data_IF_442781818010
#
_entry.id   IF_442781818010
#
_cell.length_a   1.000
_cell.length_b   1.000
_cell.length_c   1.000
_cell.angle_alpha   90.00
_cell.angle_beta   90.00
_cell.angle_gamma   90.00
#
_symmetry.space_group_name_H-M   'P 1'
#
loop_
_entity.id
_entity.type
_entity.pdbx_description
1 polymer ?
#
# COMPACT_ATOMS: atom_id res chain seq x y z
N UNK A 1 13.70 -9.46 13.79
CA UNK A 1 12.71 -9.25 13.00
C UNK A 1 12.63 -8.47 12.07
N UNK A 2 13.67 -7.37 12.93
CA UNK A 2 13.18 -5.74 12.02
C UNK A 2 13.74 -5.75 10.58
N UNK A 3 15.06 -6.81 9.87
CA UNK A 3 14.89 -6.29 8.80
C UNK A 3 14.82 -7.16 7.54
N UNK A 4 13.12 -8.07 7.84
CA UNK A 4 12.45 -8.62 6.18
C UNK A 4 11.50 -7.72 5.90
N UNK A 5 11.20 -6.47 6.59
CA UNK A 5 10.11 -5.45 6.41
C UNK A 5 10.72 -4.02 5.51
N UNK A 6 12.35 -4.23 5.50
CA UNK A 6 12.34 -2.80 4.59
C UNK A 6 12.22 -2.98 3.17
N UNK A 7 12.30 -4.64 2.61
CA UNK A 7 11.59 -4.80 0.78
C UNK A 7 10.38 -5.10 0.68
N UNK A 8 8.93 -4.92 1.84
CA UNK A 8 7.89 -5.34 1.39
C UNK A 8 7.15 -4.64 0.06
N UNK A 9 7.35 -3.62 0.07
CA UNK A 9 7.10 -2.52 -1.04
C UNK A 9 7.97 -2.97 -2.56
N UNK A 10 9.37 -3.59 -2.43
CA UNK A 10 10.35 -3.64 -3.64
C UNK A 10 9.65 -4.93 -4.38
N UNK A 11 9.57 -5.99 -3.31
CA UNK A 11 8.70 -7.41 -3.10
C UNK A 11 7.39 -7.24 -4.36
N UNK A 12 6.82 -6.48 -3.81
CA UNK A 12 4.98 -6.07 -4.43
C UNK A 12 5.70 -5.60 -6.04
N UNK A 13 6.47 -4.78 -5.68
CA UNK A 13 6.87 -3.99 -7.51
C UNK A 13 7.24 -5.08 -8.14
N UNK A 14 8.32 -6.26 -7.84
CA UNK A 14 8.64 -7.17 -8.69
C UNK A 14 7.60 -8.23 -8.61
N UNK A 15 6.78 -8.74 -7.87
CA UNK A 15 5.80 -9.55 -8.48
C UNK A 15 4.53 -8.92 -9.24
N UNK A 16 5.00 -7.54 -9.48
CA UNK A 16 3.46 -6.48 -10.07
C UNK A 16 4.73 -6.37 -11.65
N UNK A 17 6.11 -6.75 -12.41
CA UNK A 17 6.60 -6.75 -13.23
C UNK A 17 6.70 -8.02 -13.82
N UNK A 18 6.74 -9.21 -12.82
CA UNK A 18 6.40 -10.65 -13.92
C UNK A 18 5.01 -11.20 -14.06
N UNK A 19 4.02 -10.67 -13.31
CA UNK A 19 2.44 -10.60 -13.51
C UNK A 19 2.15 -10.30 -14.54
N UNK A 20 2.95 -8.74 -14.94
CA UNK A 20 2.52 -7.74 -16.09
C UNK A 20 2.15 -8.49 -17.69
N UNK A 21 0.90 -8.06 -18.21
CA UNK A 21 0.51 -8.99 -19.55
C UNK A 21 -0.17 -10.45 -19.60
N UNK A 22 -0.96 -11.08 -20.33
CA UNK A 22 -0.99 -11.70 -21.20
C UNK A 22 -0.66 -13.03 -20.48
N UNK A 23 0.62 -13.36 -20.84
CA UNK A 23 2.07 -13.62 -21.13
C UNK A 23 3.01 -13.39 -19.92
N UNK A 24 3.72 -14.59 -19.63
CA UNK A 24 4.80 -13.95 -18.34
C UNK A 24 5.75 -13.56 -19.53
N UNK A 25 6.63 -12.02 -18.72
CA UNK A 25 7.23 -11.57 -19.36
C UNK A 25 9.17 -12.02 -19.45
N UNK A 26 9.80 -11.89 -20.38
CA UNK A 26 11.14 -12.24 -20.29
C UNK A 26 12.02 -11.73 -19.33
N UNK A 27 13.05 -12.35 -18.91
CA UNK A 27 13.74 -11.68 -17.53
C UNK A 27 14.15 -10.08 -18.08
N UNK A 28 14.70 -9.92 -19.32
CA UNK A 28 15.41 -8.80 -19.94
C UNK A 28 13.84 -7.97 -19.85
N UNK A 29 13.12 -8.16 -20.30
CA UNK A 29 11.98 -7.08 -19.98
C UNK A 29 11.04 -6.99 -18.65
N UNK A 30 11.70 -7.94 -18.09
CA UNK A 30 11.43 -7.36 -16.24
C UNK A 30 12.46 -6.28 -15.44
N UNK A 31 13.71 -6.62 -16.35
CA UNK A 31 14.77 -6.06 -15.70
C UNK A 31 14.35 -4.58 -16.07
N UNK A 32 14.14 -4.29 -17.34
CA UNK A 32 13.87 -3.03 -18.08
C UNK A 32 12.98 -2.14 -17.59
N UNK A 33 11.53 -3.10 -17.23
CA UNK A 33 10.46 -2.46 -16.61
C UNK A 33 11.06 -1.78 -14.79
N UNK A 34 11.22 -2.86 -14.14
CA UNK A 34 12.17 -2.29 -12.73
C UNK A 34 12.93 -1.17 -13.25
N UNK A 35 14.20 -0.72 -13.46
CA UNK A 35 15.11 0.07 -13.96
C UNK A 35 14.37 1.18 -14.14
N UNK A 36 13.42 0.89 -15.41
CA UNK A 36 12.81 2.16 -16.48
C UNK A 36 12.00 3.04 -15.25
N UNK A 37 11.16 1.85 -14.54
CA UNK A 37 11.08 2.99 -13.24
C UNK A 37 11.47 3.02 -11.66
N UNK A 38 12.47 2.93 -11.88
CA UNK A 38 13.65 3.54 -10.98
C UNK A 38 13.69 2.75 -9.83
N UNK A 39 13.91 1.51 -10.32
CA UNK A 39 14.48 0.63 -9.15
C UNK A 39 15.89 0.40 -9.93
N UNK A 40 16.55 0.56 -8.45
CA UNK A 40 18.47 0.21 -8.42
C UNK A 40 18.61 -1.20 -9.06
N UNK A 41 19.65 -0.76 -9.84
CA UNK A 41 19.61 -2.46 -10.91
C UNK A 41 20.37 -3.40 -9.58
N UNK A 42 21.40 -3.25 -8.56
CA UNK A 42 21.25 -3.82 -7.29
C UNK A 42 19.88 -4.59 -6.87
N UNK A 43 19.00 -4.04 -6.77
CA UNK A 43 17.70 -4.72 -6.14
C UNK A 43 16.77 -4.89 -7.47
N UNK A 44 17.04 -4.60 -8.99
CA UNK A 44 16.53 -5.24 -10.05
C UNK A 44 16.79 -6.86 -9.81
N UNK A 45 18.15 -7.48 -9.99
CA UNK A 45 18.90 -7.74 -10.15
C UNK A 45 18.32 -9.21 -8.68
N UNK A 46 18.43 -8.42 -7.82
CA UNK A 46 17.84 -9.56 -6.24
C UNK A 46 16.23 -10.08 -6.45
N UNK A 47 15.26 -9.03 -7.35
CA UNK A 47 14.08 -9.14 -7.81
C UNK A 47 13.75 -9.95 -8.53
N UNK A 48 15.03 -10.49 -9.49
CA UNK A 48 14.71 -11.26 -10.68
C UNK A 48 15.15 -12.74 -10.45
N UNK A 49 16.42 -12.54 -9.22
CA UNK A 49 16.82 -14.15 -8.98
C UNK A 49 15.75 -14.74 -7.55
N UNK A 50 15.82 -13.73 -6.88
CA UNK A 50 15.10 -14.50 -5.08
C UNK A 50 13.24 -14.66 -4.98
N UNK A 51 12.37 -13.99 -6.01
CA UNK A 51 11.52 -13.98 -6.20
C UNK A 51 10.89 -15.49 -7.02
N UNK A 52 11.58 -16.17 -7.90
CA UNK A 52 11.34 -17.24 -8.55
C UNK A 52 11.84 -17.96 -7.78
N UNK A 53 12.75 -17.84 -6.76
CA UNK A 53 13.50 -19.19 -5.85
C UNK A 53 12.70 -19.11 -4.53
N UNK A 54 11.96 -17.89 -4.01
CA UNK A 54 10.97 -17.73 -2.97
C UNK A 54 9.85 -18.52 -3.31
N UNK A 55 9.52 -18.37 -4.83
CA UNK A 55 8.24 -18.89 -5.22
C UNK A 55 8.12 -20.20 -5.57
N UNK A 56 9.50 -21.04 -6.12
CA UNK A 56 9.81 -22.09 -6.13
C UNK A 56 10.02 -23.04 -5.14
N UNK A 57 10.16 -22.53 -4.00
CA UNK A 57 10.48 -22.96 -2.34
C UNK A 57 9.25 -23.16 -1.88
N UNK A 58 8.25 -22.44 -1.95
CA UNK A 58 6.80 -22.14 -1.38
C UNK A 58 6.18 -23.48 -2.17
N UNK A 59 6.08 -23.57 -3.61
CA UNK A 59 5.32 -24.48 -4.69
C UNK A 59 5.91 -25.84 -4.40
N UNK A 60 7.00 -25.85 -3.55
CA UNK A 60 7.44 -27.50 -3.68
C UNK A 60 8.68 -27.89 -2.46
N UNK A 61 7.66 -27.86 -1.31
CA UNK A 61 8.11 -27.52 0.40
C UNK A 61 8.96 -29.01 0.78
N UNK A 62 8.43 -30.48 -0.31
CA UNK A 62 9.40 -31.19 0.20
C UNK A 62 10.47 -31.33 -0.34
N UNK A 63 11.09 -30.46 -1.46
CA UNK A 63 12.49 -30.55 -1.94
C UNK A 63 13.32 -29.88 -1.10
N UNK A 64 14.15 -30.57 -0.80
CA UNK A 64 15.76 -30.03 -0.08
C UNK A 64 16.56 -28.64 -0.25
N UNK A 65 16.37 -27.86 -0.26
CA UNK A 65 17.49 -26.64 -0.69
C UNK A 65 18.61 -25.95 -0.06
N UNK A 66 19.66 -25.96 -0.49
CA UNK A 66 20.83 -25.17 -0.08
C UNK A 66 20.14 -23.97 0.75
N UNK A 67 20.31 -23.21 1.80
CA UNK A 67 20.51 -22.05 2.18
C UNK A 67 21.89 -21.16 1.81
N UNK A 68 22.14 -21.47 0.61
CA UNK A 68 23.03 -20.83 0.21
C UNK A 68 23.06 -20.58 -1.26
N UNK A 69 23.78 -19.20 -2.12
CA UNK A 69 23.76 -19.21 -3.28
C UNK A 69 25.46 -18.65 -3.86
N UNK A 70 25.97 -20.06 -4.47
CA UNK A 70 27.47 -19.41 -4.85
C UNK A 70 27.64 -18.60 -6.07
N UNK A 71 28.72 -17.29 -5.81
CA UNK A 71 29.11 -16.41 -6.74
C UNK A 71 30.91 -16.29 -6.96
N UNK A 72 31.49 -16.07 -8.25
CA UNK A 72 32.73 -16.01 -8.05
C UNK A 72 33.08 -15.39 -6.76
N UNK A 73 33.11 -14.06 -6.08
CA UNK A 73 33.63 -13.60 -5.06
C UNK A 73 32.89 -14.39 -3.50
N UNK A 74 32.02 -15.20 -3.26
CA UNK A 74 32.14 -16.13 -2.31
C UNK A 74 30.71 -16.81 -2.41
N UNK A 75 30.19 -16.75 -0.54
CA UNK A 75 28.92 -17.39 -0.95
C UNK A 75 28.07 -16.39 0.18
N UNK A 76 26.44 -16.51 -0.40
CA UNK A 76 25.54 -15.58 0.19
C UNK A 76 24.72 -16.68 0.84
N UNK A 77 24.54 -16.03 2.41
CA UNK A 77 24.01 -16.71 2.73
C UNK A 77 22.27 -16.29 2.51
N UNK A 78 21.02 -17.27 2.02
CA UNK A 78 20.07 -16.69 2.03
C UNK A 78 19.37 -16.01 2.78
N UNK A 79 19.01 -16.84 3.96
CA UNK A 79 18.01 -16.26 5.57
C UNK A 79 19.09 -14.85 6.09
N UNK A 80 20.17 -14.84 5.67
CA UNK A 80 20.80 -13.41 5.59
C UNK A 80 20.30 -12.20 4.78
N UNK A 81 19.94 -12.59 3.71
CA UNK A 81 19.78 -11.58 2.98
C UNK A 81 18.23 -11.23 2.64
N UNK A 82 18.24 -9.90 2.75
CA UNK A 82 16.86 -9.18 3.43
C UNK A 82 15.82 -9.11 1.75
N UNK A 83 16.29 -9.42 0.74
CA UNK A 83 15.58 -9.15 -0.24
C UNK A 83 15.01 -10.33 -0.54
N UNK A 84 15.69 -11.69 -0.34
CA UNK A 84 15.07 -13.05 -0.19
C UNK A 84 14.31 -12.76 1.21
N UNK A 85 14.79 -12.91 1.87
CA UNK A 85 14.07 -13.17 3.14
C UNK A 85 12.21 -12.24 3.11
N UNK A 86 12.22 -11.32 2.59
CA UNK A 86 10.76 -9.94 1.78
C UNK A 86 10.39 -11.38 1.22
N UNK A 87 11.25 -11.76 -0.18
CA UNK A 87 10.69 -12.55 -0.80
C UNK A 87 9.95 -14.03 -0.47
N UNK A 88 10.47 -14.71 0.00
CA UNK A 88 10.04 -15.91 1.18
C UNK A 88 8.63 -15.42 1.70
N UNK A 89 8.60 -14.73 2.81
CA UNK A 89 7.47 -14.19 3.59
C UNK A 89 6.15 -13.67 2.83
N UNK A 90 6.34 -12.90 1.45
CA UNK A 90 5.26 -12.60 0.21
C UNK A 90 4.96 -13.78 -0.38
N UNK A 91 5.44 -15.29 -0.43
CA UNK A 91 5.80 -15.95 -1.32
C UNK A 91 4.75 -17.21 -0.15
N UNK A 92 4.36 -16.53 0.57
CA UNK A 92 3.74 -17.70 1.69
C UNK A 92 1.75 -17.42 1.65
N UNK A 93 1.85 -15.83 0.92
CA UNK A 93 0.35 -15.34 0.37
C UNK A 93 0.28 -15.10 -0.59
N UNK A 94 0.98 -15.50 -1.80
CA UNK A 94 0.56 -15.59 -3.27
C UNK A 94 0.01 -16.49 -3.83
N UNK A 95 -1.51 -15.93 -4.65
CA UNK A 95 -2.38 -17.08 -5.77
C UNK A 95 -1.76 -17.70 -6.17
N UNK A 96 -2.86 -18.57 -6.99
CA UNK A 96 -2.06 -19.57 -8.01
C UNK A 96 -1.41 -18.83 -9.16
N UNK A 97 -2.06 -17.82 -9.36
CA UNK A 97 -1.65 -16.92 -10.52
C UNK A 97 -0.45 -17.08 -10.42
N UNK A 98 0.28 -15.56 -9.71
CA UNK A 98 1.53 -15.50 -9.23
C UNK A 98 2.46 -16.57 -8.96
N UNK A 99 2.22 -17.42 -8.63
CA UNK A 99 2.69 -18.92 -8.46
C UNK A 99 3.63 -19.59 -9.21
N UNK A 100 2.35 -19.87 -10.77
CA UNK A 100 2.72 -20.34 -12.08
C UNK A 100 3.50 -19.51 -12.58
N UNK A 101 3.19 -18.19 -12.62
CA UNK A 101 4.15 -16.33 -13.26
C UNK A 101 5.21 -16.48 -13.36
N UNK A 102 5.97 -16.84 -11.62
CA UNK A 102 6.73 -16.03 -11.12
C UNK A 102 7.76 -17.39 -10.51
N UNK A 103 7.39 -19.25 -10.20
CA UNK A 103 8.10 -19.86 -9.69
C UNK A 103 8.30 -20.72 -10.87
N UNK A 104 7.89 -20.35 -11.66
CA UNK A 104 8.43 -21.59 -12.85
C UNK A 104 9.53 -20.90 -14.09
N UNK A 105 9.86 -19.84 -14.16
CA UNK A 105 10.70 -18.78 -14.77
C UNK A 105 12.33 -19.35 -14.04
N UNK A 106 12.39 -19.36 -12.28
CA UNK A 106 13.15 -19.87 -11.71
C UNK A 106 14.39 -21.41 -11.97
N UNK A 107 15.31 -21.43 -11.82
CA UNK A 107 17.01 -22.10 -12.09
C UNK A 107 15.98 -23.58 -11.30
N UNK A 108 15.85 -23.27 -10.24
CA UNK A 108 15.41 -24.01 -9.09
C UNK A 108 14.38 -24.85 -9.44
N UNK A 109 13.45 -24.47 -10.02
CA UNK A 109 12.22 -25.07 -11.02
C UNK A 109 12.24 -25.77 -12.12
N UNK A 110 13.24 -25.42 -13.18
CA UNK A 110 13.77 -25.73 -14.03
C UNK A 110 14.70 -26.89 -13.89
N UNK A 111 15.68 -27.38 -12.91
CA UNK A 111 16.59 -27.90 -12.47
C UNK A 111 15.54 -29.37 -11.51
N UNK A 112 14.36 -29.25 -10.76
CA UNK A 112 13.30 -29.86 -10.48
C UNK A 112 12.88 -30.49 -11.48
N UNK A 113 12.02 -30.16 -12.59
CA UNK A 113 11.61 -30.52 -13.57
C UNK A 113 12.28 -31.27 -14.42
N UNK A 114 13.28 -30.56 -14.90
CA UNK A 114 13.94 -31.83 -15.47
C UNK A 114 14.47 -33.23 -14.76
N UNK A 115 14.89 -33.02 -13.65
CA UNK A 115 15.15 -33.77 -12.72
C UNK A 115 14.31 -34.95 -13.27
N UNK A 116 12.45 -34.78 -12.23
CA UNK A 116 11.31 -35.42 -12.07
C UNK A 116 11.08 -36.04 -13.56
N UNK A 117 11.58 -34.78 -14.87
CA UNK A 117 11.29 -35.66 -16.22
C UNK A 117 12.21 -37.14 -16.65
N UNK A 118 13.63 -37.21 -16.18
CA UNK A 118 14.39 -38.17 -16.27
C UNK A 118 13.80 -38.72 -15.34
N UNK A 119 12.87 -39.08 -14.33
CA UNK A 119 12.30 -39.95 -13.67
C UNK A 119 12.76 -40.09 -11.64
N UNK A 120 13.14 -39.22 -11.80
CA UNK A 120 13.73 -38.57 -10.22
C UNK A 120 12.04 -38.58 -9.70
N UNK A 121 12.16 -38.92 -7.99
CA UNK A 121 10.72 -38.69 -7.39
C UNK A 121 10.86 -37.59 -6.51
N UNK A 122 9.49 -37.00 -6.47
CA UNK A 122 9.88 -35.61 -5.45
C UNK A 122 10.60 -35.86 -4.06
N UNK A 123 10.64 -36.57 -3.15
CA UNK A 123 10.66 -37.00 -1.74
C UNK A 123 12.62 -37.31 -1.99
N UNK A 124 13.01 -37.78 -2.94
CA UNK A 124 14.64 -37.88 -3.51
C UNK A 124 15.50 -36.97 -3.66
N UNK A 125 14.59 -35.88 -3.87
CA UNK A 125 15.28 -34.87 -4.38
C UNK A 125 16.38 -33.79 -3.78
N UNK A 126 17.15 -33.38 -3.78
CA UNK A 126 18.23 -32.62 -3.17
C UNK A 126 18.83 -31.80 -4.56
N UNK A 127 17.92 -30.77 -3.89
CA UNK A 127 18.98 -29.84 -5.04
C UNK A 127 21.12 -29.42 -4.41
N UNK A 128 21.50 -29.22 -5.50
CA UNK A 128 23.02 -28.52 -5.43
C UNK A 128 22.78 -26.78 -5.27
N UNK A 129 23.89 -26.65 -4.51
CA UNK A 129 24.13 -25.00 -4.56
C UNK A 129 24.27 -24.55 -6.42
N UNK A 130 22.95 -23.40 -6.06
CA UNK A 130 22.94 -22.58 -7.07
C UNK A 130 24.27 -21.35 -7.84
N UNK A 131 24.57 -21.74 -8.38
CA UNK A 131 26.26 -20.76 -8.44
C UNK A 131 25.37 -19.98 -9.89
N UNK A 132 25.52 -18.27 -9.66
CA UNK A 132 25.34 -17.37 -9.94
C UNK A 132 26.83 -16.79 -10.95
N UNK A 133 26.71 -16.51 -12.23
CA UNK A 133 27.40 -15.93 -13.38
C UNK A 133 28.21 -14.80 -12.81
N UNK A 134 27.97 -14.32 -12.22
CA UNK A 134 28.45 -13.17 -11.70
C UNK A 134 28.12 -12.92 -9.89
N UNK A 135 29.01 -11.85 -9.56
CA UNK A 135 28.43 -11.91 -8.03
C UNK A 135 27.45 -10.59 -8.07
N UNK A 136 26.29 -11.27 -7.03
CA UNK A 136 25.60 -9.84 -6.89
C UNK A 136 26.03 -8.31 -6.39
N UNK A 137 25.33 -7.54 -7.01
CA UNK A 137 26.40 -5.93 -6.68
C UNK A 137 26.07 -6.24 -5.31
N UNK A 138 26.59 -5.10 -4.15
CA UNK A 138 26.32 -5.00 -2.69
C UNK A 138 25.21 -4.12 -2.49
N UNK A 139 24.36 -4.74 -2.12
CA UNK A 139 23.42 -3.88 -1.48
C UNK A 139 23.25 -2.85 -1.52
N UNK A 140 22.94 -1.44 -1.77
CA UNK A 140 23.53 -0.26 -1.68
C UNK A 140 22.51 0.19 -0.54
N UNK A 141 23.22 1.29 -0.10
CA UNK A 141 22.55 1.97 1.08
C UNK A 141 20.98 2.44 1.02
N UNK A 142 19.61 2.18 1.37
CA UNK A 142 18.32 2.77 1.49
C UNK A 142 16.86 1.42 0.93
N UNK A 143 16.26 2.11 0.35
CA UNK A 143 15.42 1.69 -0.53
C UNK A 143 15.51 1.32 -1.92
N UNK A 144 16.75 0.84 -2.54
CA UNK A 144 16.94 0.82 -3.70
C UNK A 144 15.83 1.42 -4.78
N UNK A 145 14.80 3.15 -4.22
CA UNK A 145 14.30 3.25 -5.32
C UNK A 145 12.66 2.99 -5.64
N UNK A 146 12.50 2.40 -4.20
CA UNK A 146 11.05 1.86 -3.90
C UNK A 146 10.99 1.74 -2.20
N UNK A 147 10.84 3.16 -1.77
CA UNK A 147 10.10 3.35 -0.29
C UNK A 147 9.10 2.19 0.58
N UNK A 148 9.81 1.84 1.26
CA UNK A 148 8.92 1.24 2.28
C UNK A 148 7.64 1.99 2.65
N UNK A 149 6.43 1.88 2.38
CA UNK A 149 5.46 2.99 2.69
C UNK A 149 5.34 2.68 4.82
N UNK A 150 5.85 1.86 4.84
CA UNK A 150 5.19 1.62 6.34
C UNK A 150 6.21 1.77 7.15
N UNK A 151 7.27 1.89 6.63
CA UNK A 151 8.46 2.79 7.25
C UNK A 151 8.39 4.05 7.24
N UNK A 152 7.58 4.37 6.30
CA UNK A 152 7.85 6.19 6.15
C UNK A 152 6.28 6.62 7.22
N UNK A 153 5.23 5.52 7.13
CA UNK A 153 4.08 5.63 8.17
C UNK A 153 4.38 6.15 9.38
N UNK A 154 5.01 4.84 9.61
CA UNK A 154 5.81 4.62 11.38
C UNK A 154 6.54 5.75 11.45
N UNK A 155 7.25 6.19 10.91
CA UNK A 155 8.29 7.64 10.87
C UNK A 155 7.33 8.71 11.06
N UNK A 156 6.61 8.95 10.19
CA UNK A 156 5.53 10.11 10.48
C UNK A 156 4.83 10.12 12.14
N UNK A 157 4.29 8.74 12.19
CA UNK A 157 3.87 8.70 13.83
C UNK A 157 5.19 8.87 14.94
N UNK A 158 5.92 8.59 14.79
CA UNK A 158 6.91 8.75 15.39
C UNK A 158 7.34 10.27 15.62
N UNK A 159 7.72 11.19 15.09
CA UNK A 159 7.93 12.04 14.74
C UNK A 159 6.80 13.16 15.98
N UNK A 160 5.46 12.73 15.49
CA UNK A 160 4.18 13.45 16.34
C UNK A 160 4.06 12.72 17.71
N UNK A 161 5.08 11.64 18.41
CA UNK A 161 5.63 11.10 19.69
C UNK A 161 4.32 9.97 19.93
N UNK A 162 3.76 9.49 18.59
CA UNK A 162 2.80 8.04 18.94
C UNK A 162 3.55 7.39 19.01
N UNK A 163 3.19 6.95 20.32
CA UNK A 163 3.55 5.35 20.82
C UNK A 163 3.02 4.21 20.28
N UNK A 164 3.83 3.48 18.94
CA UNK A 164 3.71 2.30 18.76
C UNK A 164 4.01 0.78 19.71
N UNK A 165 3.44 0.80 20.83
CA UNK A 165 3.33 0.00 21.63
C UNK A 165 1.83 -0.31 22.12
N UNK A 166 1.69 -1.68 22.93
CA UNK A 166 0.16 -1.62 23.34
C UNK A 166 -0.65 -2.34 22.60
N UNK A 167 -2.45 -2.26 22.69
CA UNK A 167 -2.97 -2.07 21.42
C UNK A 167 -3.13 -1.19 20.16
N UNK A 168 -2.52 -0.40 20.10
CA UNK A 168 -2.56 0.43 18.89
C UNK A 168 -1.58 -0.22 18.24
N UNK A 169 -2.45 -0.86 16.91
CA UNK A 169 -1.33 -1.47 15.47
C UNK A 169 -1.72 -0.56 14.44
N UNK A 170 -0.56 -0.29 13.48
CA UNK A 170 -0.74 0.31 12.26
C UNK A 170 -0.24 -0.76 11.27
N UNK A 171 -0.04 -0.08 9.89
CA UNK A 171 0.17 -0.54 8.58
C UNK A 171 0.29 0.05 7.65
N UNK A 172 0.88 -0.21 6.63
CA UNK A 172 1.06 0.73 5.27
C UNK A 172 0.86 -0.84 4.13
N UNK A 173 0.23 -0.74 3.09
CA UNK A 173 0.60 -1.45 2.11
C UNK A 173 -0.03 -1.30 0.81
N UNK A 174 1.36 -1.42 0.00
CA UNK A 174 1.82 -0.90 -1.82
C UNK A 174 0.43 -1.95 -2.30
N UNK A 175 -0.12 -1.15 -2.98
CA UNK A 175 -0.78 -2.08 -4.22
C UNK A 175 -0.19 -1.42 -5.53
N UNK A 176 0.24 -2.23 -6.76
CA UNK A 176 0.51 -1.78 -7.28
C UNK A 176 -0.88 -1.92 -8.99
N UNK A 177 -1.24 -0.54 -9.60
CA UNK A 177 -1.56 -0.77 -10.78
C UNK A 177 -1.33 -0.39 -11.82
N UNK A 178 -1.95 -1.10 -12.74
CA UNK A 178 -1.67 -1.43 -14.84
C UNK A 178 -1.36 0.36 -14.80
N UNK A 179 -0.59 1.28 -15.45
CA UNK A 179 -0.19 2.50 -15.45
C UNK A 179 0.15 2.32 -17.34
N UNK A 180 0.32 3.58 -17.84
CA UNK A 180 0.18 3.94 -18.96
C UNK A 180 2.38 3.32 -19.51
N UNK A 181 2.73 3.51 -20.29
CA UNK A 181 4.01 3.62 -20.35
C UNK A 181 4.80 4.85 -19.98
N UNK A 182 5.84 4.69 -19.40
CA UNK A 182 6.56 5.99 -18.91
C UNK A 182 6.21 6.16 -17.01
N UNK A 183 4.65 6.04 -16.33
CA UNK A 183 4.23 5.96 -15.64
C UNK A 183 3.86 5.06 -14.47
N UNK A 184 3.86 5.45 -13.10
CA UNK A 184 3.59 4.26 -12.17
C UNK A 184 2.54 4.61 -11.87
N UNK A 185 1.67 3.71 -11.03
CA UNK A 185 0.28 4.25 -10.28
C UNK A 185 1.05 3.21 -8.95
N UNK A 186 0.81 3.62 -7.95
CA UNK A 186 1.14 3.14 -6.64
C UNK A 186 -0.34 3.96 -5.65
N UNK A 187 -0.80 2.21 -5.35
CA UNK A 187 -1.69 2.83 -4.19
C UNK A 187 -1.16 2.17 -2.72
N UNK A 188 -1.48 3.24 -1.79
CA UNK A 188 -1.13 2.87 -0.37
C UNK A 188 -2.24 2.55 0.49
N UNK A 189 -1.90 1.55 0.86
CA UNK A 189 -3.38 1.73 2.38
C UNK A 189 -2.79 1.77 3.39
N UNK A 190 -2.95 2.88 4.25
CA UNK A 190 -2.50 3.04 5.37
C UNK A 190 -3.98 2.97 6.42
N UNK A 191 -3.00 1.66 7.20
CA UNK A 191 -4.24 1.02 8.37
C UNK A 191 -4.35 1.15 9.99
N UNK A 192 -4.85 1.48 10.66
CA UNK A 192 -4.65 2.07 12.06
C UNK A 192 -6.10 1.65 12.91
N UNK A 193 -5.25 0.66 13.74
CA UNK A 193 -6.30 0.25 14.80
C UNK A 193 -6.13 0.65 16.27
N UNK A 194 -6.86 0.58 16.67
CA UNK A 194 -7.45 1.04 18.07
C UNK A 194 -8.22 0.69 18.68
N UNK A 195 -8.41 0.57 20.09
CA UNK A 195 -9.64 0.09 21.18
C UNK A 195 -10.50 0.94 20.97
N UNK A 196 -10.67 2.38 20.51
CA UNK A 196 -11.45 3.49 20.34
C UNK A 196 -12.08 3.65 19.26
N UNK A 197 -11.81 2.72 18.11
CA UNK A 197 -12.48 2.98 16.99
C UNK A 197 -13.44 1.90 17.03
N UNK A 198 -14.88 2.19 15.95
CA UNK A 198 -15.94 1.59 16.09
C UNK A 198 -16.10 -0.20 15.05
N UNK A 199 -14.37 0.43 14.01
CA UNK A 199 -14.43 -1.12 13.52
C UNK A 199 -13.22 -1.79 14.05
N UNK A 200 -12.55 -2.65 13.63
CA UNK A 200 -11.10 -3.15 14.33
C UNK A 200 -10.00 -2.58 13.37
N UNK A 201 -10.30 -1.73 12.19
CA UNK A 201 -9.32 -0.87 11.49
C UNK A 201 -9.87 -0.04 11.06
N UNK A 202 -9.42 1.23 11.28
CA UNK A 202 -9.54 2.17 9.97
C UNK A 202 -8.47 2.03 8.51
N UNK A 203 -8.78 2.53 7.89
CA UNK A 203 -7.85 2.13 6.82
C UNK A 203 -8.41 3.47 5.61
N UNK A 204 -7.35 4.13 5.40
CA UNK A 204 -6.96 5.18 4.48
C UNK A 204 -5.91 5.26 3.14
N UNK A 205 -6.75 4.57 2.19
CA UNK A 205 -6.01 4.11 0.74
C UNK A 205 -6.17 5.49 -0.36
N UNK A 206 -4.61 5.55 -0.68
CA UNK A 206 -4.20 6.87 -1.57
C UNK A 206 -3.59 6.59 -2.69
N UNK A 207 -3.95 6.77 -3.40
CA UNK A 207 -3.22 6.64 -5.15
C UNK A 207 -2.01 7.59 -5.32
N UNK A 208 -1.16 7.48 -5.76
CA UNK A 208 -0.38 8.20 -6.52
C UNK A 208 0.53 7.56 -7.80
N UNK A 209 1.00 8.96 -8.36
CA UNK A 209 1.63 8.74 -9.66
C UNK A 209 2.75 9.48 -10.04
N UNK A 210 3.55 8.90 -11.13
CA UNK A 210 5.00 9.65 -11.15
C UNK A 210 5.92 8.89 -12.28
N UNK A 211 7.14 9.20 -12.68
CA UNK A 211 7.63 8.61 -13.31
C UNK A 211 8.50 7.06 -12.86
N UNK A 212 8.69 7.07 -11.80
CA UNK A 212 8.95 5.99 -10.91
C UNK A 212 7.95 5.85 -9.48
N UNK A 213 8.41 4.59 -9.02
CA UNK A 213 7.97 4.08 -7.44
C UNK A 213 7.98 4.63 -6.73
N UNK A 214 9.12 5.79 -6.38
CA UNK A 214 9.76 6.58 -5.28
C UNK A 214 8.69 8.09 -5.06
N UNK A 215 8.33 8.60 -6.61
CA UNK A 215 7.96 9.67 -7.07
C UNK A 215 6.14 8.92 -6.71
N UNK A 216 5.56 8.12 -7.22
CA UNK A 216 4.24 7.43 -7.19
C UNK A 216 4.09 7.04 -5.91
N UNK A 217 5.03 6.55 -4.95
CA UNK A 217 4.54 5.85 -3.50
C UNK A 217 4.84 7.48 -2.62
N UNK A 218 5.46 8.60 -2.63
CA UNK A 218 6.02 9.55 -2.48
C UNK A 218 5.03 10.53 -2.58
N UNK A 219 4.35 10.32 -3.43
CA UNK A 219 2.51 11.56 -4.08
C UNK A 219 1.72 11.00 -3.07
N UNK A 220 1.34 9.52 -2.95
CA UNK A 220 0.60 9.20 -2.10
C UNK A 220 0.85 8.98 -0.70
N UNK A 221 1.77 9.22 -0.03
CA UNK A 221 2.30 9.47 1.16
C UNK A 221 2.06 10.80 1.30
N UNK A 222 2.63 11.66 0.47
CA UNK A 222 2.33 13.17 0.99
C UNK A 222 1.05 13.73 0.87
N UNK A 223 -0.35 13.35 0.09
CA UNK A 223 -1.70 12.81 0.19
C UNK A 223 -1.77 12.69 1.55
N UNK A 224 -1.23 11.98 2.13
CA UNK A 224 -1.75 10.78 3.89
C UNK A 224 -1.24 11.80 4.51
N UNK A 225 -0.12 12.22 4.41
CA UNK A 225 0.10 13.21 5.60
C UNK A 225 -0.47 14.55 5.38
N UNK A 226 -1.35 15.42 4.62
CA UNK A 226 -1.68 16.45 4.73
C UNK A 226 -3.23 16.42 4.69
N UNK A 227 -3.73 14.80 4.46
CA UNK A 227 -5.44 15.22 4.48
C UNK A 227 -5.75 14.05 5.62
N UNK A 228 -5.28 13.33 6.02
CA UNK A 228 -5.17 12.21 6.69
C UNK A 228 -4.71 11.56 7.90
N UNK A 229 -3.39 12.02 8.11
CA UNK A 229 -2.29 11.93 9.13
C UNK A 229 -3.01 12.57 10.18
N UNK A 230 -2.94 14.06 10.17
CA UNK A 230 -3.79 14.83 11.23
C UNK A 230 -4.97 14.45 11.60
N UNK A 231 -5.66 14.24 11.45
CA UNK A 231 -7.23 13.65 11.64
C UNK A 231 -7.19 12.38 12.77
N UNK A 232 -6.15 11.55 12.27
CA UNK A 232 -6.05 10.50 13.37
C UNK A 232 -4.87 10.55 14.20
N UNK A 233 -4.09 11.78 14.48
CA UNK A 233 -3.71 11.69 15.11
C UNK A 233 -4.84 12.19 16.69
N UNK A 234 -5.20 13.22 16.17
CA UNK A 234 -6.11 14.25 16.82
C UNK A 234 -7.47 14.00 17.72
N UNK A 235 -7.62 12.77 16.41
CA UNK A 235 -9.19 12.47 17.27
C UNK A 235 -8.59 11.01 17.71
N UNK A 236 -7.64 10.44 17.44
CA UNK A 236 -7.61 8.61 17.81
C UNK A 236 -6.32 8.87 18.27
N UNK A 237 -5.57 8.84 18.24
CA UNK A 237 -3.54 8.71 18.42
C UNK A 237 -3.31 9.23 19.49
N UNK A 238 -3.01 10.69 19.28
CA UNK A 238 -2.64 11.29 20.19
C UNK A 238 -3.52 12.83 19.88
N UNK A 239 -4.19 12.81 20.71
CA UNK A 239 -5.10 14.34 20.54
C UNK A 239 -4.22 15.72 21.56
N UNK A 240 -3.70 16.29 20.54
CA UNK A 240 -2.86 17.90 20.85
C UNK A 240 -2.06 17.38 20.16
N UNK A 241 -1.65 16.72 19.92
CA UNK A 241 -0.04 16.10 19.29
C UNK A 241 -0.04 17.08 17.58
N UNK A 242 -0.86 17.80 17.26
CA UNK A 242 -1.04 18.54 15.82
C UNK A 242 -1.87 19.52 16.19
N UNK A 243 -1.60 20.84 16.88
CA UNK A 243 -2.38 21.65 16.68
C UNK A 243 -2.54 22.37 15.87
N UNK A 244 -3.44 23.03 15.26
CA UNK A 244 -3.69 23.78 14.18
C UNK A 244 -3.94 23.30 12.63
N UNK A 245 -3.72 21.69 12.64
CA UNK A 245 -3.75 21.16 11.61
C UNK A 245 -4.68 20.01 11.37
N UNK A 246 -6.37 20.67 11.87
CA UNK A 246 -7.50 19.52 11.94
C UNK A 246 -8.36 21.02 12.27
N UNK A 247 -9.72 21.11 11.80
CA UNK A 247 -10.79 22.04 12.39
C UNK A 247 -11.77 20.59 13.15
N UNK A 248 -11.78 21.24 14.42
CA UNK A 248 -12.79 20.44 15.10
C UNK A 248 -14.09 21.54 15.18
N UNK A 249 -15.06 20.43 14.84
CA UNK A 249 -16.74 20.73 14.76
C UNK A 249 -17.56 20.24 15.82
N UNK A 250 -18.44 20.88 16.76
CA UNK A 250 -19.16 20.04 17.30
C UNK A 250 -20.32 19.79 17.10
N UNK A 251 -20.79 18.63 16.89
CA UNK A 251 -22.89 18.36 16.35
C UNK A 251 -23.35 17.27 17.59
N UNK A 252 -24.26 17.75 17.63
CA UNK A 252 -25.53 16.08 18.21
C UNK A 252 -25.90 15.93 17.44
N UNK A 253 -26.29 14.49 17.94
CA UNK A 253 -26.47 13.44 17.00
C UNK A 253 -27.37 12.10 18.13
N UNK A 254 -28.66 11.74 17.79
CA UNK A 254 -29.07 10.70 18.25
C UNK A 254 -28.40 9.53 19.53
N UNK A 255 -27.27 9.21 19.02
CA UNK A 255 -26.16 8.17 20.19
C UNK A 255 -25.55 9.43 20.87
N UNK A 256 -25.82 10.60 21.47
CA UNK A 256 -25.01 11.51 21.71
C UNK A 256 -24.04 12.39 20.91
N UNK A 257 -23.90 13.60 21.42
CA UNK A 257 -22.80 14.36 20.93
C UNK A 257 -21.50 14.12 20.36
N UNK A 258 -20.58 14.45 19.36
CA UNK A 258 -19.77 14.08 18.75
C UNK A 258 -18.98 15.63 18.26
N UNK A 259 -17.54 15.43 17.85
CA UNK A 259 -16.91 16.25 17.43
C UNK A 259 -16.26 16.01 16.30
N UNK A 260 -16.49 16.63 15.10
CA UNK A 260 -15.85 16.50 13.93
C UNK A 260 -14.58 16.89 13.81
N UNK A 261 -13.26 15.98 14.03
CA UNK A 261 -11.99 16.51 13.66
C UNK A 261 -11.59 15.98 12.12
N UNK A 262 -11.74 17.42 11.48
CA UNK A 262 -11.64 17.44 9.91
C UNK A 262 -10.43 17.20 9.53
N UNK A 263 -9.58 17.01 8.47
CA UNK A 263 -8.27 17.23 7.94
C UNK A 263 -8.79 18.50 6.37
N UNK A 264 -7.56 18.80 6.23
CA UNK A 264 -7.77 19.91 5.05
C UNK A 264 -8.38 19.15 4.06
N UNK A 265 -9.05 20.01 2.80
CA UNK A 265 -9.67 19.79 1.63
C UNK A 265 -8.51 19.51 0.51
N UNK A 266 -8.36 18.16 -0.07
CA UNK A 266 -7.32 18.07 -1.03
C UNK A 266 -7.84 18.27 -2.36
N UNK A 267 -7.35 19.02 -3.11
CA UNK A 267 -7.92 18.94 -4.27
C UNK A 267 -6.97 18.28 -5.41
N UNK A 268 -7.09 17.11 -6.81
CA UNK A 268 -6.91 17.04 -7.38
C UNK A 268 -7.23 16.85 -8.66
N UNK A 269 -6.22 16.91 -9.67
CA UNK A 269 -6.64 16.68 -10.66
C UNK A 269 -6.61 18.02 -11.31
N UNK A 270 -6.47 19.54 -10.99
CA UNK A 270 -6.47 20.77 -11.61
C UNK A 270 -6.02 21.92 -10.57
N UNK A 271 -5.60 22.54 -11.47
CA UNK A 271 -4.74 23.60 -10.57
C UNK A 271 -5.77 25.24 -10.64
N UNK A 272 -7.37 24.84 -11.06
CA UNK A 272 -8.47 25.60 -10.66
C UNK A 272 -8.51 25.71 -9.54
N UNK A 273 -9.12 27.06 -9.09
CA UNK A 273 -9.31 27.42 -7.61
C UNK A 273 -10.46 26.42 -7.42
N UNK A 274 -10.87 25.39 -6.67
CA UNK A 274 -11.69 24.97 -6.17
C UNK A 274 -12.58 25.01 -4.53
N UNK A 275 -14.28 25.46 -5.27
CA UNK A 275 -14.72 25.58 -3.88
C UNK A 275 -14.73 24.37 -2.83
N UNK A 276 -14.84 25.16 -1.25
CA UNK A 276 -14.99 24.71 -0.05
C UNK A 276 -15.68 23.80 -0.34
N UNK A 277 -15.71 22.28 0.30
CA UNK A 277 -16.62 21.10 0.49
C UNK A 277 -17.56 21.53 1.33
N UNK A 278 -16.99 22.53 2.29
CA UNK A 278 -18.03 22.66 3.80
C UNK A 278 -19.68 22.49 3.46
N UNK A 279 -20.38 22.73 2.49
CA UNK A 279 -21.75 23.22 2.37
C UNK A 279 -22.03 21.88 2.27
N UNK A 280 -21.24 20.63 0.87
CA UNK A 280 -20.98 19.39 1.05
C UNK A 280 -21.27 18.58 2.46
N UNK A 281 -20.17 18.83 3.47
CA UNK A 281 -20.25 18.16 4.73
C UNK A 281 -21.12 18.54 5.68
N UNK A 282 -21.52 20.15 5.52
CA UNK A 282 -22.96 20.20 6.32
C UNK A 282 -24.03 19.37 6.11
N UNK A 283 -24.77 19.05 4.89
CA UNK A 283 -25.44 18.55 4.43
C UNK A 283 -25.06 16.38 4.99
N UNK A 284 -23.95 15.97 4.71
CA UNK A 284 -23.19 15.09 5.72
C UNK A 284 -23.23 14.59 6.92
N UNK A 285 -23.16 15.70 7.42
CA UNK A 285 -23.25 15.67 8.99
C UNK A 285 -24.99 15.68 9.37
N UNK A 286 -25.79 16.36 8.58
CA UNK A 286 -27.27 16.30 8.95
C UNK A 286 -27.92 15.20 8.61
N UNK A 287 -27.29 14.54 7.59
CA UNK A 287 -28.10 12.79 7.14
C UNK A 287 -27.18 11.87 7.62
N UNK A 288 -25.98 11.79 8.53
CA UNK A 288 -25.91 11.26 9.81
C UNK A 288 -26.64 11.09 10.70
N UNK A 289 -27.23 12.04 10.95
CA UNK A 289 -28.49 12.35 12.40
C UNK A 289 -29.34 10.79 12.11
N UNK A 290 -29.13 10.07 10.85
CA UNK A 290 -30.55 9.26 10.44
C UNK A 290 -29.39 7.73 10.65
N UNK A 291 -27.98 7.39 11.23
CA UNK A 291 -27.06 6.69 11.46
C UNK A 291 -27.25 6.07 12.50
N UNK A 292 -26.61 4.85 13.03
CA UNK A 292 -26.38 4.27 14.20
C UNK A 292 -25.03 4.45 14.51
N UNK A 293 -24.70 5.61 15.12
CA UNK A 293 -23.27 5.88 15.43
C UNK A 293 -23.30 5.09 16.71
N UNK A 294 -22.21 4.28 17.24
CA UNK A 294 -21.87 4.17 18.43
C UNK A 294 -21.11 5.00 19.32
N UNK A 295 -20.74 4.83 20.97
CA UNK A 295 -20.07 5.68 21.50
C UNK A 295 -18.74 4.73 21.08
N UNK A 296 -18.00 5.07 19.99
CA UNK A 296 -16.77 4.51 19.59
C UNK A 296 -16.36 5.93 18.18
N UNK A 297 -15.31 6.05 17.93
CA UNK A 297 -14.56 6.68 16.80
C UNK A 297 -15.02 6.29 15.77
N UNK A 298 -15.58 7.09 14.73
CA UNK A 298 -16.07 6.36 13.54
C UNK A 298 -14.67 7.37 12.23
N UNK A 299 -14.89 6.95 11.11
CA UNK A 299 -14.21 6.98 10.17
C UNK A 299 -15.44 7.74 8.77
N UNK A 300 -14.84 9.40 8.57
CA UNK A 300 -16.11 9.53 7.69
C UNK A 300 -14.96 9.92 6.27
N UNK A 301 -15.22 8.75 5.15
CA UNK A 301 -14.46 9.44 3.93
C UNK A 301 -15.29 10.18 2.84
N UNK A 302 -14.81 11.53 2.07
CA UNK A 302 -15.48 12.00 0.94
C UNK A 302 -14.52 11.80 -0.34
N UNK A 303 -14.69 11.00 -1.36
CA UNK A 303 -14.01 11.22 -2.47
C UNK A 303 -15.19 11.30 -3.68
N UNK A 304 -14.85 12.88 -4.34
CA UNK A 304 -15.42 12.48 -5.59
C UNK A 304 -14.52 13.01 -6.26
N UNK A 305 -14.99 12.44 -7.70
CA UNK A 305 -14.62 12.99 -9.53
C UNK A 305 -15.17 13.45 -9.70
N UNK A 306 -15.31 14.17 -11.05
CA UNK A 306 -15.95 14.92 -11.64
C UNK A 306 -14.95 15.22 -12.76
N UNK A 307 -15.55 14.80 -14.26
CA UNK A 307 -14.91 15.25 -15.27
C UNK A 307 -16.59 15.87 -16.30
N UNK A 308 -15.94 17.41 -16.52
CA UNK A 308 -17.24 18.27 -17.73
C UNK A 308 -17.99 18.30 -16.43
N UNK A 309 -17.74 18.43 -15.03
CA UNK A 309 -19.20 18.61 -14.24
C UNK A 309 -20.36 17.35 -13.83
N UNK A 310 -19.68 16.29 -14.60
CA UNK A 310 -20.81 15.24 -14.42
C UNK A 310 -19.77 14.14 -13.85
N UNK A 311 -19.97 13.50 -12.55
CA UNK A 311 -20.13 12.96 -11.78
C UNK A 311 -19.13 11.47 -11.86
N UNK A 312 -18.03 10.99 -11.39
CA UNK A 312 -17.19 9.49 -12.25
C UNK A 312 -17.29 8.94 -10.98
N UNK A 313 -16.90 9.35 -10.16
CA UNK A 313 -16.39 8.29 -8.59
C UNK A 313 -17.02 9.06 -7.30
N UNK A 314 -18.03 8.24 -6.74
CA UNK A 314 -18.56 8.87 -5.97
C UNK A 314 -18.31 8.04 -4.40
N UNK A 315 -17.48 7.81 -3.83
CA UNK A 315 -17.36 7.66 -2.41
C UNK A 315 -17.37 8.28 -1.55
N UNK A 316 -18.20 7.91 -0.52
CA UNK A 316 -18.51 8.21 0.49
C UNK A 316 -18.44 6.91 1.47
N UNK A 317 -17.58 7.18 2.46
CA UNK A 317 -17.28 5.67 3.39
C UNK A 317 -17.74 6.26 4.72
N UNK A 318 -18.54 5.78 5.76
CA UNK A 318 -18.39 5.42 6.90
C UNK A 318 -18.16 4.13 7.73
N UNK A 319 -16.67 4.19 8.62
CA UNK A 319 -15.68 3.38 8.94
C UNK A 319 -15.38 2.25 7.79
N UNK A 320 -14.89 3.17 6.84
CA UNK A 320 -14.12 1.81 5.42
C UNK A 320 -15.57 1.15 4.70
N UNK A 321 -16.70 1.59 5.01
CA UNK A 321 -17.90 0.88 4.37
C UNK A 321 -18.74 2.00 3.77
N UNK A 322 -18.93 1.55 1.91
CA UNK A 322 -19.94 2.40 1.54
C UNK A 322 -21.14 2.78 2.22
N UNK A 323 -21.34 4.01 2.59
CA UNK A 323 -22.59 4.63 3.25
C UNK A 323 -22.97 5.29 2.08
N UNK A 324 -24.74 4.81 1.60
CA UNK A 324 -25.89 4.40 0.62
C UNK A 324 -25.89 6.27 1.07
N UNK A 325 -27.02 6.48 2.12
CA UNK A 325 -27.24 8.03 2.12
C UNK A 325 -26.27 8.90 1.87
N UNK A 326 -24.87 9.16 2.48
CA UNK A 326 -23.82 9.60 2.29
C UNK A 326 -23.60 10.23 0.64
N UNK A 327 -23.55 8.83 -0.32
CA UNK A 327 -23.42 9.03 -1.43
C UNK A 327 -24.71 9.49 -2.53
N UNK A 328 -25.67 9.24 -2.10
CA UNK A 328 -27.20 9.74 -2.44
C UNK A 328 -26.98 11.55 -2.28
N UNK A 329 -26.56 12.21 -1.07
CA UNK A 329 -26.20 13.48 -0.95
C UNK A 329 -25.35 14.14 -1.56
N UNK A 330 -24.34 13.17 -2.09
CA UNK A 330 -23.08 13.90 -2.91
C UNK A 330 -23.85 13.70 -4.49
N UNK A 331 -24.46 12.95 -4.81
CA UNK A 331 -24.73 12.68 -6.14
C UNK A 331 -25.64 13.84 -6.26
N UNK A 332 -26.59 14.08 -5.28
CA UNK A 332 -27.48 15.63 -5.38
C UNK A 332 -27.06 16.97 -5.42
N UNK A 333 -25.59 16.81 -4.93
CA UNK A 333 -24.77 18.02 -4.71
C UNK A 333 -24.45 18.75 -6.57
N UNK A 334 -24.47 19.85 -6.93
CA UNK A 334 -23.85 20.63 -7.82
C UNK A 334 -21.94 20.10 -7.85
N UNK A 335 -21.57 20.49 -9.43
CA UNK A 335 -19.95 19.63 -9.67
C UNK A 335 -19.57 20.98 -8.36
N UNK A 336 -18.21 20.75 -8.10
CA UNK A 336 -17.32 21.52 -7.44
C UNK A 336 -16.52 22.34 -8.82
N UNK A 337 -16.87 21.87 -10.05
CA UNK A 337 -16.49 23.09 -10.95
C UNK A 337 -17.33 22.44 -11.78
N UNK A 338 -17.62 23.60 -13.56
CA UNK A 338 -18.40 23.23 -14.32
C UNK A 338 -18.25 22.26 -15.39
N UNK A 339 -16.33 22.07 -15.61
CA UNK A 339 -15.76 22.09 -16.99
C UNK A 339 -14.33 21.18 -16.19
N UNK A 340 -13.42 20.78 -17.35
CA UNK A 340 -12.52 19.44 -16.77
C UNK A 340 -12.50 18.29 -16.01
N UNK A 341 -11.66 18.14 -15.26
CA UNK A 341 -11.38 17.21 -14.29
C UNK A 341 -11.20 17.61 -13.08
N UNK A 342 -11.62 17.24 -11.90
CA UNK A 342 -11.55 17.26 -10.57
C UNK A 342 -11.86 16.75 -9.38
N UNK A 343 -10.89 16.33 -8.68
CA UNK A 343 -11.21 15.65 -7.55
C UNK A 343 -11.50 16.34 -6.23
N UNK A 344 -12.28 15.94 -5.10
CA UNK A 344 -12.19 16.67 -3.96
C UNK A 344 -12.45 15.24 -2.71
N UNK A 345 -10.75 15.33 -2.13
CA UNK A 345 -11.28 14.56 -1.01
C UNK A 345 -10.94 15.52 0.54
N UNK A 346 -11.88 14.84 1.49
CA UNK A 346 -12.11 14.95 2.16
C UNK A 346 -11.93 13.91 3.31
N UNK A 347 -11.65 13.36 4.70
CA UNK A 347 -11.23 12.99 5.58
C UNK A 347 -11.22 13.75 7.15
N UNK A 348 -12.30 12.80 7.88
CA UNK A 348 -11.88 12.68 9.09
C UNK A 348 -12.93 12.34 9.86
N UNK A 349 -12.50 12.30 11.06
CA UNK A 349 -13.16 11.58 12.66
C UNK A 349 -13.95 12.08 13.55
N UNK A 350 -15.42 11.51 13.45
CA UNK A 350 -16.19 11.57 14.06
C UNK A 350 -15.98 10.76 15.56
N UNK A 351 -15.56 11.95 16.71
CA UNK A 351 -15.04 11.93 17.86
C UNK A 351 -16.20 11.60 19.21
N UNK A 352 -16.84 10.30 19.81
CA UNK A 352 -17.44 11.06 21.00
C UNK A 352 -17.27 11.83 21.66
N UNK A 353 -17.64 13.18 21.87
CA UNK A 353 -17.47 13.81 22.73
C UNK A 353 -17.58 13.96 23.98
N UNK A 354 -16.98 14.11 25.18
CA UNK A 354 -17.34 14.43 26.69
C UNK A 354 -18.73 14.76 27.26
N UNK A 355 -18.47 13.85 28.00
CA UNK A 355 -20.59 14.39 27.91
C UNK A 355 -20.24 15.77 29.18
#
# INVERSE_FOLDING_TARGET
>A
MIGSMAFDAAVEVGIAAFCEGEEPPEDEEVWRRLVGAGVEPWLAERLLIFLPMAYTRRLLPDVSYPDTLAGPGGRVVLAAEPVFAAALDRAQRGGRDEVGRIATRGAEFNAINNALNAGSRMEDLVLGELTLAEDLEPAGPGDGGVPSPRAVFEGLLREHGVPLDGETRVGAELFVHPAPDGVVMAQVDFAVSHPALATPWLVESLAGHGPTWRDAIGEAVAKFSLGTLHPILEGLLRPGSAPGQVERTRFDHPGGAFELVLGPQLNLFTDRPVPSAGPLLDRLIAALGAEPLTRRTHGLRLFTAHVDGRLQTNEVLLDNEPWAAGQAVVADAPPPLPEGMVAVRVFGLLVPAAP
#
